data_IF_017079613587
#
_entry.id   IF_017079613587
#
_cell.length_a   1.000
_cell.length_b   1.000
_cell.length_c   1.000
_cell.angle_alpha   90.00
_cell.angle_beta   90.00
_cell.angle_gamma   90.00
#
_symmetry.space_group_name_H-M   'P 1'
#
loop_
_entity.id
_entity.type
_entity.pdbx_description
1 polymer ?
#
# COMPACT_ATOMS: atom_id res chain seq x y z
N UNK A 1 -15.09 -11.73 -17.82
CA UNK A 1 -15.51 -10.23 -17.80
C UNK A 1 -16.36 -9.37 -17.03
N UNK A 2 -17.75 -10.29 -17.54
CA UNK A 2 -19.01 -9.60 -16.38
C UNK A 2 -19.25 -9.20 -15.06
N UNK A 3 -18.15 -9.95 -14.53
CA UNK A 3 -18.34 -10.05 -12.79
C UNK A 3 -17.23 -8.64 -12.86
N UNK A 4 -15.96 -8.22 -13.69
CA UNK A 4 -15.24 -7.23 -13.50
C UNK A 4 -16.16 -5.85 -13.37
N UNK A 5 -16.95 -6.13 -14.68
CA UNK A 5 -17.86 -4.63 -14.98
C UNK A 5 -18.85 -4.42 -13.47
N UNK A 6 -19.45 -5.92 -13.14
CA UNK A 6 -20.43 -5.30 -12.02
C UNK A 6 -19.98 -4.80 -11.06
N UNK A 7 -18.63 -5.59 -10.44
CA UNK A 7 -17.70 -4.81 -9.62
C UNK A 7 -17.57 -3.89 -9.71
N UNK A 8 -16.56 -3.01 -10.93
CA UNK A 8 -16.26 -1.67 -11.27
C UNK A 8 -17.03 -0.56 -10.85
N UNK A 9 -18.53 -0.78 -11.33
CA UNK A 9 -19.21 0.16 -11.61
C UNK A 9 -20.12 0.57 -10.17
N UNK A 10 -20.02 -0.37 -9.68
CA UNK A 10 -20.60 -0.11 -8.24
C UNK A 10 -19.65 0.98 -7.51
N UNK A 11 -18.34 0.01 -7.66
CA UNK A 11 -17.04 0.42 -6.67
C UNK A 11 -16.64 1.76 -7.34
N UNK A 12 -16.33 2.37 -8.53
CA UNK A 12 -16.35 3.73 -8.74
C UNK A 12 -17.04 4.45 -8.40
N UNK A 13 -18.52 3.89 -8.44
CA UNK A 13 -19.45 5.02 -7.96
C UNK A 13 -19.62 5.45 -6.69
N UNK A 14 -19.37 4.41 -5.93
CA UNK A 14 -19.53 4.57 -4.59
C UNK A 14 -18.25 5.36 -4.09
N UNK A 15 -17.07 5.28 -4.30
CA UNK A 15 -15.62 5.89 -4.22
C UNK A 15 -15.93 7.26 -4.47
N UNK A 16 -16.27 7.33 -5.72
CA UNK A 16 -16.64 8.82 -6.03
C UNK A 16 -17.41 9.86 -5.48
N UNK A 17 -18.52 8.87 -4.81
CA UNK A 17 -19.97 9.65 -4.23
C UNK A 17 -19.33 9.73 -2.97
N UNK A 18 -18.85 9.23 -2.10
CA UNK A 18 -18.20 9.34 -0.71
C UNK A 18 -16.70 9.81 -0.28
N UNK A 19 -16.71 11.10 -0.28
CA UNK A 19 -15.60 11.61 -0.24
C UNK A 19 -15.19 11.61 1.01
N UNK A 20 -15.55 10.76 2.33
CA UNK A 20 -15.20 10.86 3.56
C UNK A 20 -14.12 9.14 3.18
N UNK A 21 -14.73 8.68 2.67
CA UNK A 21 -14.25 6.91 2.31
C UNK A 21 -12.65 6.98 1.48
N UNK A 22 -12.20 8.15 0.96
CA UNK A 22 -11.07 8.37 0.36
C UNK A 22 -10.17 7.92 1.02
N UNK A 23 -9.45 7.32 0.11
CA UNK A 23 -7.86 6.90 0.87
C UNK A 23 -7.20 6.75 -0.23
N UNK A 24 -5.95 6.89 -0.43
CA UNK A 24 -4.99 6.14 -1.39
C UNK A 24 -4.97 4.85 -1.70
N UNK A 25 -5.50 3.81 -0.77
CA UNK A 25 -5.54 2.15 -0.71
C UNK A 25 -6.55 2.21 -1.66
N UNK A 26 -7.83 2.65 -1.21
CA UNK A 26 -8.66 1.90 -1.94
C UNK A 26 -9.02 3.09 -3.54
N UNK A 27 -8.79 4.27 -3.79
CA UNK A 27 -8.40 4.80 -5.10
C UNK A 27 -7.30 2.95 -5.83
N UNK A 28 -6.29 2.74 -5.30
CA UNK A 28 -5.21 1.59 -5.77
C UNK A 28 -6.43 0.73 -6.09
N UNK A 29 -7.12 0.09 -5.12
CA UNK A 29 -7.45 -0.81 -5.60
C UNK A 29 -8.91 -0.74 -6.76
N UNK A 30 -9.14 0.30 -7.05
CA UNK A 30 -10.22 0.86 -7.76
C UNK A 30 -8.99 0.69 -9.26
N UNK A 31 -8.34 1.23 -9.50
CA UNK A 31 -6.94 1.15 -10.34
C UNK A 31 -6.68 -0.36 -10.65
N UNK A 32 -6.07 -1.27 -9.70
CA UNK A 32 -5.66 -2.88 -9.88
C UNK A 32 -7.11 -3.24 -10.94
N UNK A 33 -8.59 -2.92 -10.24
CA UNK A 33 -9.39 -3.99 -10.35
C UNK A 33 -9.78 -3.36 -12.24
N UNK A 34 -9.72 -1.77 -12.47
CA UNK A 34 -9.71 -1.79 -13.80
C UNK A 34 -8.42 -1.97 -14.80
N UNK A 35 -7.44 -2.50 -14.15
CA UNK A 35 -6.29 -2.77 -14.95
C UNK A 35 -6.92 -4.18 -15.07
N UNK A 36 -6.61 -5.04 -14.30
CA UNK A 36 -7.22 -6.71 -14.70
C UNK A 36 -8.46 -6.98 -15.54
N UNK A 37 -9.50 -5.91 -15.42
CA UNK A 37 -10.55 -6.19 -16.06
C UNK A 37 -9.84 -5.73 -18.39
N UNK A 38 -8.94 -4.99 -17.96
CA UNK A 38 -8.80 -4.82 -19.54
C UNK A 38 -7.31 -5.27 -20.06
N UNK A 39 -6.90 -5.91 -18.92
CA UNK A 39 -5.42 -6.63 -19.63
C UNK A 39 -5.97 -8.29 -19.72
N UNK A 40 -7.33 -8.66 -19.67
CA UNK A 40 -7.80 -10.07 -19.62
C UNK A 40 -7.17 -11.23 -18.99
N UNK A 41 -7.28 -10.85 -17.36
CA UNK A 41 -6.91 -12.00 -16.32
C UNK A 41 -7.86 -13.31 -15.98
N UNK A 42 -8.97 -12.63 -17.34
CA UNK A 42 -9.75 -14.19 -17.31
C UNK A 42 -9.11 -15.24 -18.00
N UNK A 43 -7.98 -15.25 -18.43
CA UNK A 43 -7.28 -16.34 -19.03
C UNK A 43 -6.48 -17.15 -17.73
N UNK A 44 -6.41 -16.59 -16.61
CA UNK A 44 -5.70 -17.51 -15.92
C UNK A 44 -6.80 -17.58 -14.48
N UNK A 45 -6.83 -18.77 -13.87
CA UNK A 45 -8.14 -18.66 -12.73
C UNK A 45 -9.09 -18.40 -12.46
N UNK A 46 -9.62 -17.87 -13.69
CA UNK A 46 -11.13 -17.86 -14.01
C UNK A 46 -12.40 -18.72 -13.97
N UNK A 47 -13.57 -18.31 -13.39
CA UNK A 47 -14.63 -19.41 -13.46
C UNK A 47 -14.92 -19.47 -14.96
N UNK A 48 -14.83 -18.71 -15.98
CA UNK A 48 -14.80 -18.73 -17.38
C UNK A 48 -13.58 -19.80 -18.03
N UNK A 49 -12.97 -20.18 -17.25
CA UNK A 49 -11.82 -20.94 -17.80
C UNK A 49 -11.66 -22.40 -17.08
N UNK A 50 -12.82 -22.58 -16.35
CA UNK A 50 -13.23 -24.05 -16.17
C UNK A 50 -14.02 -24.92 -16.84
N UNK A 51 -14.96 -23.96 -17.31
CA UNK A 51 -16.09 -24.26 -18.63
C UNK A 51 -15.49 -23.96 -20.03
N UNK A 52 -14.94 -23.35 -19.89
CA UNK A 52 -13.89 -22.93 -21.36
C UNK A 52 -12.56 -23.31 -21.84
N UNK A 53 -12.50 -24.79 -21.87
CA UNK A 53 -10.48 -24.84 -21.85
C UNK A 53 -9.71 -24.10 -22.68
N UNK A 54 -10.24 -23.50 -24.15
CA UNK A 54 -9.44 -22.55 -24.53
C UNK A 54 -9.40 -21.91 -23.98
N UNK A 55 -9.77 -20.95 -22.95
CA UNK A 55 -9.06 -19.72 -22.19
C UNK A 55 -8.51 -20.10 -21.10
N UNK A 56 -8.41 -21.31 -20.78
CA UNK A 56 -7.72 -21.47 -19.68
C UNK A 56 -6.12 -21.91 -19.59
N UNK A 57 -4.89 -21.07 -19.02
CA UNK A 57 -3.91 -21.22 -19.20
C UNK A 57 -3.27 -20.34 -20.44
N UNK A 58 -4.13 -19.94 -21.38
CA UNK A 58 -3.78 -19.14 -22.85
C UNK A 58 -2.67 -17.76 -22.12
N UNK A 59 -1.57 -17.89 -23.16
CA UNK A 59 -0.82 -16.81 -22.99
C UNK A 59 -1.28 -15.52 -22.56
N UNK A 60 -0.59 -15.16 -21.74
CA UNK A 60 -0.72 -13.24 -21.47
C UNK A 60 0.28 -13.06 -21.82
N UNK A 61 0.41 -11.75 -22.63
CA UNK A 61 1.83 -11.06 -23.08
C UNK A 61 2.34 -10.11 -21.56
N UNK A 62 3.89 -10.37 -21.17
CA UNK A 62 4.69 -10.13 -20.24
C UNK A 62 4.65 -8.45 -19.86
N UNK A 63 3.37 -8.18 -20.96
CA UNK A 63 3.88 -6.38 -20.47
C UNK A 63 2.19 -6.31 -19.48
N UNK A 64 1.26 -7.00 -19.65
CA UNK A 64 0.33 -7.48 -18.56
C UNK A 64 0.82 -7.44 -17.33
N UNK A 65 1.61 -7.79 -16.48
CA UNK A 65 2.54 -8.30 -15.58
C UNK A 65 3.30 -6.71 -15.03
N UNK A 66 3.96 -6.34 -16.31
CA UNK A 66 4.99 -5.14 -16.63
C UNK A 66 4.01 -4.26 -15.83
N UNK A 67 3.02 -4.00 -16.14
CA UNK A 67 1.80 -2.65 -15.98
C UNK A 67 1.41 -3.04 -14.75
N UNK A 68 0.98 -4.03 -14.43
CA UNK A 68 0.52 -4.48 -12.84
C UNK A 68 1.57 -3.97 -12.16
N UNK A 69 2.99 -4.45 -12.16
CA UNK A 69 4.10 -4.41 -11.49
C UNK A 69 4.65 -2.88 -11.56
N UNK A 70 4.74 -2.16 -12.51
CA UNK A 70 4.51 -0.43 -12.53
C UNK A 70 3.79 0.26 -11.94
N UNK A 71 2.12 -0.37 -11.43
CA UNK A 71 1.38 0.65 -10.90
C UNK A 71 1.74 0.21 -9.31
N UNK A 72 2.25 -0.63 -8.74
CA UNK A 72 2.64 -1.15 -7.25
C UNK A 72 3.83 -0.16 -6.99
N UNK A 73 4.91 -0.09 -8.36
CA UNK A 73 5.76 0.61 -8.17
C UNK A 73 5.83 1.90 -7.89
N UNK A 74 4.97 2.67 -8.74
CA UNK A 74 4.57 4.06 -8.68
C UNK A 74 4.06 4.52 -7.42
N UNK A 75 3.54 3.61 -7.05
CA UNK A 75 2.30 4.22 -5.64
C UNK A 75 3.89 4.62 -4.30
N UNK A 76 4.69 3.06 -4.26
CA UNK A 76 5.44 2.98 -3.14
C UNK A 76 6.48 4.30 -3.83
N UNK A 77 6.73 4.57 -4.66
CA UNK A 77 8.52 5.17 -5.45
C UNK A 77 7.48 6.84 -4.92
N UNK A 78 6.46 6.92 -5.15
CA UNK A 78 5.96 8.22 -4.37
C UNK A 78 6.36 8.32 -3.13
N UNK A 79 5.39 7.17 -2.65
CA UNK A 79 5.09 7.22 -1.01
C UNK A 79 6.48 7.64 -0.36
N UNK A 80 7.64 7.03 -0.84
CA UNK A 80 9.35 7.17 -0.62
C UNK A 80 9.65 8.95 -0.89
N UNK A 81 9.68 9.10 -2.38
CA UNK A 81 9.70 10.67 -2.62
C UNK A 81 8.72 11.69 -1.35
N UNK A 82 7.87 11.69 -1.43
CA UNK A 82 6.81 12.64 -0.13
C UNK A 82 7.43 12.42 1.42
N UNK A 83 8.44 11.45 1.76
CA UNK A 83 9.41 11.02 3.00
C UNK A 83 10.41 11.61 2.98
N UNK A 84 10.94 12.31 1.55
CA UNK A 84 11.97 12.83 1.84
C UNK A 84 11.47 14.10 1.95
N UNK A 85 10.85 14.73 2.06
CA UNK A 85 10.38 15.85 3.09
C UNK A 85 11.31 16.57 4.57
N UNK A 86 10.91 17.29 4.79
CA UNK A 86 12.15 17.68 6.34
C UNK A 86 11.44 17.89 7.72
N UNK A 87 10.04 17.17 7.05
CA UNK A 87 8.95 16.53 8.63
C UNK A 87 9.37 15.37 8.96
N UNK A 88 9.36 14.33 7.76
CA UNK A 88 9.47 13.16 8.02
C UNK A 88 10.92 12.81 8.16
N UNK A 89 12.32 13.34 7.33
CA UNK A 89 13.49 13.34 7.53
C UNK A 89 13.98 13.60 8.95
N UNK A 90 13.47 14.71 8.77
CA UNK A 90 13.82 15.26 10.66
C UNK A 90 12.92 14.85 11.48
N UNK A 91 12.09 14.02 11.63
CA UNK A 91 11.37 12.69 12.37
C UNK A 91 10.48 14.02 13.11
N UNK A 92 9.54 15.29 12.54
CA UNK A 92 9.04 15.42 13.55
C UNK A 92 7.33 15.39 13.08
N UNK A 93 7.37 14.35 11.79
CA UNK A 93 5.95 14.19 11.81
C UNK A 93 5.77 12.39 12.64
N UNK A 94 5.10 12.28 13.16
CA UNK A 94 4.13 10.77 13.65
C UNK A 94 5.29 10.63 14.73
N UNK A 95 5.70 11.46 15.88
CA UNK A 95 7.30 11.60 16.65
C UNK A 95 6.37 10.42 18.07
N UNK A 96 5.22 10.77 18.32
CA UNK A 96 4.10 9.82 19.09
C UNK A 96 4.82 8.04 18.68
N UNK A 97 5.25 7.35 17.74
CA UNK A 97 4.91 6.33 17.08
C UNK A 97 5.87 5.10 18.08
N UNK A 98 6.99 6.40 18.14
CA UNK A 98 8.12 5.04 18.75
C UNK A 98 7.23 4.34 19.88
N UNK A 99 6.99 5.17 20.91
CA UNK A 99 6.23 5.24 21.99
C UNK A 99 5.38 4.14 21.75
N UNK A 100 4.81 3.49 20.99
CA UNK A 100 4.00 1.97 20.54
C UNK A 100 4.62 0.86 20.85
N UNK A 101 3.73 -0.10 21.49
CA UNK A 101 4.24 -1.16 21.75
C UNK A 101 5.40 -2.27 21.01
N UNK A 102 4.91 -2.03 20.10
CA UNK A 102 5.34 -2.56 18.62
C UNK A 102 6.98 -2.14 18.57
N UNK A 103 7.19 -0.80 19.54
CA UNK A 103 8.61 -0.42 19.19
C UNK A 103 9.22 -0.79 20.38
N UNK A 104 8.95 -1.41 21.10
CA UNK A 104 9.27 -1.62 22.87
C UNK A 104 11.11 -2.52 22.31
N UNK A 105 11.18 -3.13 21.58
CA UNK A 105 12.28 -4.17 21.43
C UNK A 105 13.32 -3.37 20.76
N UNK A 106 13.27 -2.34 20.13
CA UNK A 106 14.11 -1.77 19.61
C UNK A 106 14.48 -0.10 21.11
N UNK A 107 13.56 -0.30 21.87
CA UNK A 107 13.77 0.82 23.13
C UNK A 107 14.39 0.28 23.74
N UNK A 108 14.89 -1.06 23.92
CA UNK A 108 15.77 -1.76 24.96
C UNK A 108 16.86 -1.30 24.58
N UNK A 109 17.46 -1.04 23.12
CA UNK A 109 18.71 -0.99 22.67
C UNK A 109 19.35 0.46 22.59
N UNK A 110 18.11 1.51 21.82
CA UNK A 110 18.12 2.36 21.27
C UNK A 110 17.24 3.51 22.33
N UNK A 111 17.84 5.05 22.26
CA UNK A 111 16.51 5.66 22.81
C UNK A 111 15.54 5.86 22.22
N UNK A 112 14.30 6.32 22.67
CA UNK A 112 12.46 6.65 21.97
C UNK A 112 12.98 7.68 21.10
N UNK A 113 13.60 8.51 20.66
CA UNK A 113 14.25 9.66 19.89
C UNK A 113 15.26 8.91 18.81
N UNK A 114 16.16 8.18 19.03
CA UNK A 114 17.06 7.20 17.75
C UNK A 114 15.75 6.05 17.56
N UNK A 115 15.16 5.28 18.28
CA UNK A 115 14.04 4.71 17.88
C UNK A 115 13.43 5.18 16.77
N UNK A 116 12.56 6.39 16.74
CA UNK A 116 11.76 7.19 16.05
C UNK A 116 12.90 7.93 14.87
N UNK A 117 13.80 7.83 14.62
CA UNK A 117 14.63 8.69 13.88
C UNK A 117 14.98 7.51 13.09
N UNK A 118 15.56 6.69 13.58
CA UNK A 118 16.47 5.48 12.37
C UNK A 118 14.99 4.02 12.25
N UNK A 119 14.87 3.83 13.20
CA UNK A 119 13.25 2.61 12.81
C UNK A 119 12.60 3.24 11.95
N UNK A 120 11.35 4.38 12.81
CA UNK A 120 10.21 4.54 11.97
C UNK A 120 10.38 5.47 10.40
N UNK A 121 11.45 6.68 10.86
CA UNK A 121 11.13 7.42 9.88
C UNK A 121 12.58 6.97 8.97
N UNK A 122 13.71 6.64 9.27
CA UNK A 122 14.42 5.73 8.57
C UNK A 122 13.85 4.56 7.66
N UNK A 123 13.77 4.04 8.57
CA UNK A 123 13.38 2.29 8.27
C UNK A 123 11.93 2.68 7.12
N UNK A 124 11.09 3.32 7.28
CA UNK A 124 9.85 3.85 6.81
C UNK A 124 10.43 4.54 5.24
N UNK A 125 11.00 5.28 5.13
CA UNK A 125 11.61 5.81 4.29
C UNK A 125 12.26 4.93 3.56
N UNK A 126 13.35 4.61 3.80
CA UNK A 126 14.13 3.33 3.12
C UNK A 126 13.31 2.19 2.50
N UNK A 127 12.17 1.82 3.29
CA UNK A 127 11.30 0.50 2.51
C UNK A 127 10.94 0.93 1.18
N UNK A 128 9.99 2.36 1.37
CA UNK A 128 8.96 2.78 0.57
C UNK A 128 9.85 3.06 -0.88
N UNK A 129 10.94 3.73 -0.89
CA UNK A 129 11.68 3.89 -1.80
C UNK A 129 12.18 2.85 -2.67
N UNK A 130 12.60 2.08 -1.84
CA UNK A 130 13.26 0.34 -2.64
C UNK A 130 12.15 -0.66 -2.76
N UNK A 131 10.82 -0.83 -1.85
CA UNK A 131 9.88 -1.63 -2.19
C UNK A 131 9.62 -2.04 -3.30
N UNK A 132 9.07 -0.60 -4.33
CA UNK A 132 8.83 -1.09 -5.69
C UNK A 132 10.02 -1.71 -6.39
N UNK A 133 11.40 -1.36 -6.50
CA UNK A 133 12.27 -2.04 -6.99
C UNK A 133 12.07 -3.53 -6.62
N UNK A 134 12.35 -3.68 -5.19
CA UNK A 134 12.33 -5.23 -4.76
C UNK A 134 10.83 -5.75 -5.45
N UNK A 135 9.83 -5.50 -5.35
CA UNK A 135 9.06 -6.39 -6.15
C UNK A 135 8.49 -6.15 -7.80
N UNK A 136 9.52 -5.74 -8.36
CA UNK A 136 9.29 -5.48 -9.40
C UNK A 136 10.25 -6.77 -10.22
N UNK A 137 11.56 -7.22 -9.92
CA UNK A 137 12.00 -7.68 -9.91
C UNK A 137 12.16 -9.16 -9.46
N UNK A 138 12.24 -10.07 -10.20
CA UNK A 138 11.69 -12.08 -10.20
C UNK A 138 12.68 -12.32 -8.87
N UNK A 139 14.42 -12.35 -9.05
CA UNK A 139 15.26 -12.19 -7.95
C UNK A 139 14.81 -11.79 -6.09
N UNK A 140 14.42 -10.36 -6.82
CA UNK A 140 14.08 -9.56 -5.32
C UNK A 140 12.80 -9.69 -4.33
N UNK A 141 11.43 -10.14 -5.80
CA UNK A 141 10.19 -10.13 -4.89
C UNK A 141 9.79 -10.85 -3.85
N UNK A 142 10.56 -12.01 -3.67
CA UNK A 142 10.20 -12.70 -2.41
C UNK A 142 10.67 -11.50 -0.85
N UNK A 143 12.01 -11.25 -1.08
CA UNK A 143 11.95 -9.92 -0.19
C UNK A 143 11.41 -9.03 0.32
N UNK A 144 10.41 -8.17 -1.54
CA UNK A 144 10.20 -7.41 -1.07
C UNK A 144 8.83 -7.69 -0.75
N UNK A 145 7.97 -9.08 -0.42
CA UNK A 145 7.10 -9.52 -0.67
C UNK A 145 6.97 -9.64 1.71
N UNK A 146 7.65 -9.91 1.81
CA UNK A 146 8.18 -10.17 2.99
C UNK A 146 8.25 -9.27 3.79
N UNK A 147 9.32 -7.87 3.46
CA UNK A 147 9.21 -6.51 4.01
C UNK A 147 7.75 -5.59 4.14
N UNK A 148 7.24 -5.93 2.94
CA UNK A 148 5.83 -4.94 2.41
C UNK A 148 5.03 -5.63 3.61
N UNK A 149 4.94 -6.62 3.53
CA UNK A 149 4.16 -7.66 4.14
C UNK A 149 4.05 -7.17 6.26
N UNK A 150 5.44 -7.53 6.31
CA UNK A 150 5.68 -7.31 7.47
C UNK A 150 5.22 -5.73 7.50
N UNK A 151 5.60 -4.75 7.29
CA UNK A 151 5.25 -3.03 7.31
C UNK A 151 4.07 -3.14 7.27
N UNK A 152 2.90 -3.57 6.57
CA UNK A 152 1.47 -3.57 6.32
C UNK A 152 0.90 -3.77 7.55
N UNK A 153 1.40 -5.39 8.28
CA UNK A 153 1.02 -6.07 9.30
C UNK A 153 1.03 -4.70 10.54
N UNK A 154 2.26 -4.04 10.52
CA UNK A 154 2.53 -3.35 11.55
C UNK A 154 2.13 -1.65 11.64
N UNK A 155 1.70 -1.62 9.94
CA UNK A 155 0.97 -0.61 10.17
C UNK A 155 -0.68 -0.64 10.31
N UNK A 156 -1.32 -2.18 9.99
CA UNK A 156 -2.38 -2.47 10.37
C UNK A 156 -2.58 -1.94 12.35
N UNK A 157 -1.49 -2.79 12.72
CA UNK A 157 -1.90 -2.35 14.53
C UNK A 157 -1.84 -0.83 14.77
N UNK A 158 -0.60 0.00 14.04
CA UNK A 158 -0.69 1.44 14.23
C UNK A 158 -1.55 2.03 13.90
N UNK A 159 -2.18 2.18 12.79
CA UNK A 159 -3.28 2.67 12.50
C UNK A 159 -5.36 2.00 12.19
N UNK A 160 -5.82 2.24 12.26
CA UNK A 160 -7.18 2.02 12.15
C UNK A 160 -7.60 2.77 10.70
N UNK A 161 -8.40 1.27 10.05
CA UNK A 161 -8.80 1.72 8.79
C UNK A 161 -9.33 3.12 8.14
N UNK A 162 -8.89 4.02 7.60
CA UNK A 162 -9.25 5.25 7.39
C UNK A 162 -8.36 6.33 7.65
N UNK A 163 -7.45 5.86 8.81
CA UNK A 163 -6.34 7.32 9.81
C UNK A 163 -5.47 7.39 9.17
N UNK A 164 -5.23 7.69 7.64
CA UNK A 164 -4.15 8.10 7.33
C UNK A 164 -3.92 9.52 6.97
N UNK A 165 -3.25 10.20 8.12
CA UNK A 165 -3.29 11.06 8.51
C UNK A 165 -3.12 12.36 7.56
N UNK A 166 -4.10 12.67 6.28
CA UNK A 166 -4.41 13.92 6.00
C UNK A 166 -4.82 15.09 7.09
N UNK A 167 -5.21 14.83 8.19
CA UNK A 167 -5.68 15.64 8.77
C UNK A 167 -4.75 15.94 10.35
N UNK A 168 -4.41 16.89 11.09
CA UNK A 168 -3.85 16.85 12.68
C UNK A 168 -5.15 16.75 13.34
N UNK A 169 -4.84 15.72 14.01
CA UNK A 169 -6.03 15.56 15.29
C UNK A 169 -6.52 17.30 15.49
N UNK A 170 -8.20 17.40 15.37
CA UNK A 170 -8.52 18.02 16.28
C UNK A 170 -8.36 18.36 17.47
N UNK A 171 -7.90 19.18 18.40
CA UNK A 171 -7.47 18.81 19.70
C UNK A 171 -9.56 18.73 20.39
N UNK A 172 -9.64 18.40 21.11
CA UNK A 172 -10.20 17.95 21.93
C UNK A 172 -10.24 19.31 22.52
N UNK A 173 -11.00 20.16 22.25
CA UNK A 173 -11.02 21.55 23.57
C UNK A 173 -11.59 20.56 24.88
N UNK A 174 -10.83 20.71 25.91
CA UNK A 174 -11.41 20.39 26.56
C UNK A 174 -12.37 20.74 27.27
N UNK A 175 -13.56 20.27 28.00
CA UNK A 175 -14.88 20.92 27.95
C UNK A 175 -14.67 21.04 29.76
N UNK A 176 -14.17 21.86 30.35
CA UNK A 176 -14.99 22.26 32.32
C UNK A 176 -16.00 21.93 31.90
#
# INVERSE_FOLDING_TARGET
>A
RLSCVAFLGPYWYVLLLDKSSWNNHSYLYGLMGTQLALLGADRYGSMDGLFRPQKRNAHVPLWNYALLRAQIFIVYFIAGLKKLDADWVGGYSMNSLARHWLFAPFRLVLSEALTSRLVVHGGGLVLDLSAGFLLFFDASRPLGLLLTTYFHTMNSQLFSIGETPQSPPKHPQNLR
#
